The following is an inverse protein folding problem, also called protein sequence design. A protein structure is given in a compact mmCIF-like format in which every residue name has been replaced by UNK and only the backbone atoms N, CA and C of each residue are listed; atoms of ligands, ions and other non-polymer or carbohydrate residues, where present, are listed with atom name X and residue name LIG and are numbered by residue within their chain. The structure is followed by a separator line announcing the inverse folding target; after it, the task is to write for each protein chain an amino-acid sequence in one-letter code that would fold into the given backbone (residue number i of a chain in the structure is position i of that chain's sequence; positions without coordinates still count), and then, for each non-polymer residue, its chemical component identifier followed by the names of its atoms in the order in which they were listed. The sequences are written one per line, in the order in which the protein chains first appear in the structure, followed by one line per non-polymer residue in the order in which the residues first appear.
data_IF_570095298266
#
_entry.id   IF_570095298266
#
_cell.length_a   1.000
_cell.length_b   1.000
_cell.length_c   1.000
_cell.angle_alpha   90.00
_cell.angle_beta   90.00
_cell.angle_gamma   90.00
#
_symmetry.space_group_name_H-M   'P 1'
#
loop_
_entity.id
_entity.type
_entity.pdbx_description
1 polymer ?
#
# COMPACT_ATOMS: atom_id res chain seq x y z
N UNK A 1 -36.99 -12.11 60.12
CA UNK A 1 -37.29 -13.35 59.71
C UNK A 1 -37.56 -13.65 58.41
N UNK A 2 -37.04 -14.45 57.54
CA UNK A 2 -37.24 -15.07 56.39
C UNK A 2 -36.10 -14.36 55.40
N UNK A 3 -35.04 -15.61 55.31
CA UNK A 3 -34.45 -15.53 53.71
C UNK A 3 -35.73 -15.62 52.70
N UNK A 4 -35.05 -14.77 51.71
CA UNK A 4 -36.09 -14.63 50.18
C UNK A 4 -35.04 -15.72 49.56
N UNK A 5 -35.03 -16.83 49.08
CA UNK A 5 -33.56 -16.91 47.82
C UNK A 5 -33.87 -16.24 46.48
N UNK A 6 -32.31 -15.82 46.54
CA UNK A 6 -31.80 -15.01 45.40
C UNK A 6 -32.28 -16.19 44.40
N UNK A 7 -33.31 -15.75 43.48
CA UNK A 7 -33.52 -16.83 42.50
C UNK A 7 -32.71 -16.74 41.06
N UNK A 8 -32.32 -18.39 40.50
CA UNK A 8 -31.20 -18.62 40.08
C UNK A 8 -31.12 -17.53 38.39
N UNK A 9 -32.53 -17.26 38.12
CA UNK A 9 -33.12 -16.47 37.00
C UNK A 9 -32.51 -15.19 36.80
N UNK A 10 -31.80 -14.61 37.75
CA UNK A 10 -30.85 -13.38 37.83
C UNK A 10 -29.53 -13.63 37.05
N UNK A 11 -29.15 -14.88 37.21
CA UNK A 11 -27.49 -14.90 36.56
C UNK A 11 -27.87 -15.10 35.42
N UNK A 12 -28.51 -16.10 34.92
CA UNK A 12 -28.88 -16.49 33.61
C UNK A 12 -29.76 -14.52 32.61
N UNK A 13 -28.62 -13.39 32.94
CA UNK A 13 -28.83 -12.52 31.65
C UNK A 13 -28.04 -13.18 30.78
N UNK A 14 -28.67 -13.41 29.07
CA UNK A 14 -27.97 -13.93 27.84
C UNK A 14 -27.23 -12.17 27.62
N UNK A 15 -25.54 -12.81 27.80
CA UNK A 15 -24.89 -11.95 27.08
C UNK A 15 -25.11 -11.75 25.86
N UNK A 16 -25.99 -10.89 25.41
CA UNK A 16 -26.30 -10.43 24.36
C UNK A 16 -25.55 -9.02 24.51
N UNK A 17 -24.00 -8.93 24.24
CA UNK A 17 -23.55 -7.97 23.99
C UNK A 17 -24.00 -8.21 22.55
N UNK A 18 -24.42 -6.55 22.02
CA UNK A 18 -24.89 -6.30 20.89
C UNK A 18 -23.80 -6.49 19.82
N UNK A 19 -23.57 -7.72 18.76
CA UNK A 19 -22.13 -8.01 18.01
C UNK A 19 -22.86 -7.30 16.88
N UNK A 20 -22.43 -5.84 17.11
CA UNK A 20 -22.68 -4.77 15.71
C UNK A 20 -21.46 -5.21 14.69
N UNK A 21 -21.74 -5.82 14.06
CA UNK A 21 -20.24 -6.48 13.16
C UNK A 21 -19.31 -4.95 12.80
N UNK A 22 -18.63 -5.48 13.00
CA UNK A 22 -17.64 -4.03 13.11
C UNK A 22 -17.60 -3.44 11.19
N UNK A 23 -17.53 -2.56 11.17
CA UNK A 23 -17.82 -2.00 9.72
C UNK A 23 -16.53 -2.65 8.96
N UNK A 24 -16.23 -3.31 7.49
CA UNK A 24 -15.58 -3.57 6.47
C UNK A 24 -13.89 -3.23 6.78
N UNK A 25 -13.25 -4.05 6.58
CA UNK A 25 -11.89 -3.25 6.63
C UNK A 25 -10.90 -3.37 5.61
N UNK A 26 -11.39 -2.24 4.89
CA UNK A 26 -10.43 -1.56 3.48
C UNK A 26 -9.03 -1.52 3.50
N UNK A 27 -8.41 -2.32 2.90
CA UNK A 27 -6.57 -2.00 3.18
C UNK A 27 -5.58 -2.00 1.96
N UNK A 28 -5.26 -0.96 1.95
CA UNK A 28 -4.30 -0.63 0.55
C UNK A 28 -3.24 -1.63 0.95
N UNK A 29 -2.57 -1.75 -0.70
CA UNK A 29 -1.67 -2.83 -0.23
C UNK A 29 -0.19 -1.91 -0.48
N UNK A 30 0.46 -0.80 -1.41
CA UNK A 30 1.36 -0.64 -1.39
C UNK A 30 2.31 0.66 -0.47
N UNK A 31 3.42 0.25 0.19
CA UNK A 31 3.56 1.14 1.58
C UNK A 31 2.57 1.02 2.55
N UNK A 32 1.69 0.30 2.68
CA UNK A 32 0.85 -0.49 3.74
C UNK A 32 0.81 -1.72 4.14
N UNK A 33 -0.13 -2.61 3.31
CA UNK A 33 0.15 -3.60 4.08
C UNK A 33 1.77 -4.38 3.53
N UNK A 34 1.53 -4.04 2.69
CA UNK A 34 3.86 -3.76 2.49
C UNK A 34 4.65 -2.89 2.41
N UNK A 35 5.63 -2.86 2.42
CA UNK A 35 6.84 -2.09 2.92
C UNK A 35 7.21 -1.10 1.51
N UNK A 36 6.88 -1.64 0.23
CA UNK A 36 7.63 -1.83 -1.09
C UNK A 36 6.58 -0.85 -1.92
N UNK A 37 6.75 -0.69 -2.65
CA UNK A 37 5.29 -0.51 -4.47
C UNK A 37 5.77 -1.62 -5.19
N UNK A 38 4.81 -2.10 -5.61
CA UNK A 38 4.79 -3.51 -6.44
C UNK A 38 5.25 -3.02 -7.97
N UNK A 39 4.85 -2.07 -8.28
CA UNK A 39 5.04 -1.55 -9.76
C UNK A 39 6.70 -1.41 -9.81
N UNK A 40 7.58 -1.37 -8.69
CA UNK A 40 9.28 -1.08 -8.59
C UNK A 40 9.47 -2.58 -8.62
N UNK A 41 8.88 -3.44 -7.44
CA UNK A 41 9.18 -4.44 -7.08
C UNK A 41 9.43 -5.35 -8.82
N UNK A 42 8.02 -5.18 -9.48
CA UNK A 42 7.41 -6.10 -10.72
C UNK A 42 8.62 -5.78 -11.92
N UNK A 43 9.08 -4.42 -11.74
CA UNK A 43 9.75 -3.58 -13.07
C UNK A 43 11.39 -4.47 -12.84
N UNK A 44 11.21 -4.61 -11.20
CA UNK A 44 12.69 -4.80 -11.57
C UNK A 44 12.98 -6.30 -11.99
N UNK A 45 11.67 -7.10 -11.68
CA UNK A 45 11.73 -8.35 -11.81
C UNK A 45 11.51 -8.65 -13.44
N UNK A 46 11.11 -8.22 -14.16
CA UNK A 46 10.49 -7.97 -15.34
C UNK A 46 12.38 -7.79 -16.33
N UNK A 47 12.99 -6.92 -15.65
CA UNK A 47 14.46 -6.67 -15.76
C UNK A 47 15.15 -7.61 -15.89
N UNK A 48 15.16 -7.89 -14.73
CA UNK A 48 15.99 -9.24 -14.45
C UNK A 48 15.82 -10.72 -15.43
N UNK A 49 14.24 -10.99 -15.50
CA UNK A 49 14.11 -12.16 -16.52
C UNK A 49 14.35 -11.59 -18.15
N UNK A 50 13.74 -10.49 -18.52
CA UNK A 50 14.30 -9.98 -19.56
C UNK A 50 14.66 -8.40 -19.93
N UNK A 51 15.66 -8.01 -19.72
CA UNK A 51 16.60 -7.24 -20.22
C UNK A 51 16.18 -5.93 -21.08
N UNK A 52 16.00 -6.90 -22.40
CA UNK A 52 15.85 -6.10 -23.37
C UNK A 52 14.15 -5.89 -23.50
N UNK A 53 13.23 -5.85 -22.14
CA UNK A 53 12.09 -5.37 -22.69
C UNK A 53 12.41 -3.90 -22.01
N UNK A 54 13.56 -3.39 -21.57
CA UNK A 54 13.41 -2.16 -20.89
C UNK A 54 13.54 -1.20 -22.36
N UNK A 55 13.51 -1.62 -23.44
CA UNK A 55 13.26 -0.31 -24.61
C UNK A 55 11.60 -0.42 -25.00
N UNK A 56 11.15 -1.38 -24.42
CA UNK A 56 9.49 -1.51 -24.51
C UNK A 56 8.96 -0.45 -23.64
N UNK A 57 9.47 -0.28 -22.10
CA UNK A 57 8.98 0.56 -21.37
C UNK A 57 8.28 2.05 -21.56
N UNK A 58 8.95 2.80 -22.61
CA UNK A 58 8.51 3.71 -23.13
C UNK A 58 6.96 3.51 -23.94
N UNK A 59 6.83 2.67 -24.26
CA UNK A 59 5.92 2.30 -25.34
C UNK A 59 4.89 2.12 -24.76
N UNK A 60 5.20 1.39 -23.40
CA UNK A 60 4.03 0.87 -22.60
C UNK A 60 3.65 2.21 -21.43
N UNK A 61 4.16 2.86 -21.21
CA UNK A 61 4.70 4.44 -20.76
C UNK A 61 2.89 5.22 -21.31
N UNK A 62 3.54 5.68 -22.49
CA UNK A 62 3.06 6.21 -23.35
C UNK A 62 1.21 6.01 -24.14
N UNK A 63 0.92 4.45 -23.89
CA UNK A 63 -0.43 4.24 -23.29
C UNK A 63 -0.75 4.36 -22.42
N UNK A 64 -0.08 5.13 -20.99
CA UNK A 64 -0.54 5.75 -20.09
C UNK A 64 -0.73 3.98 -18.77
N UNK A 65 -0.87 4.82 -17.53
CA UNK A 65 -0.33 4.22 -16.55
C UNK A 65 -1.26 2.79 -15.89
N UNK A 66 -2.45 2.45 -16.59
CA UNK A 66 -3.28 1.21 -16.44
C UNK A 66 -2.55 0.56 -17.54
N UNK A 67 -2.35 0.43 -18.76
CA UNK A 67 -1.54 -0.37 -19.16
C UNK A 67 -0.27 -0.55 -19.40
N UNK A 68 0.34 0.50 -18.87
CA UNK A 68 2.05 0.24 -18.23
C UNK A 68 1.80 -0.80 -17.07
N UNK A 69 1.27 -0.80 -15.81
CA UNK A 69 1.37 -1.65 -15.08
C UNK A 69 0.44 -3.29 -15.49
N UNK A 70 -0.49 -2.80 -16.53
CA UNK A 70 -0.71 -4.37 -16.91
C UNK A 70 0.24 -5.34 -17.99
N UNK A 71 0.99 -4.45 -18.44
CA UNK A 71 1.75 -5.28 -19.85
C UNK A 71 3.62 -5.52 -18.81
N UNK A 72 3.56 -4.91 -17.69
CA UNK A 72 4.38 -5.54 -16.46
C UNK A 72 3.82 -6.85 -16.04
N UNK A 73 2.41 -6.70 -15.87
CA UNK A 73 2.12 -7.94 -14.84
C UNK A 73 1.90 -9.20 -15.50
N UNK A 74 1.79 -8.93 -16.84
CA UNK A 74 1.09 -10.38 -17.39
C UNK A 74 2.84 -10.99 -18.43
N UNK A 75 3.71 -10.18 -18.05
CA UNK A 75 5.33 -10.85 -17.88
C UNK A 75 5.74 -11.18 -16.53
N UNK A 76 5.31 -10.58 -16.04
CA UNK A 76 6.11 -11.01 -14.29
C UNK A 76 5.21 -11.53 -13.41
N UNK A 77 5.80 -12.97 -13.44
CA UNK A 77 5.31 -13.79 -11.68
C UNK A 77 5.63 -13.30 -10.62
N UNK A 78 4.46 -12.47 -9.83
CA UNK A 78 4.87 -12.26 -8.46
C UNK A 78 5.06 -13.22 -7.68
N UNK A 79 6.34 -12.84 -7.03
CA UNK A 79 6.51 -14.29 -5.67
C UNK A 79 6.04 -14.18 -4.65
N UNK A 80 4.40 -13.82 -3.90
CA UNK A 80 4.15 -13.24 -2.94
C UNK A 80 4.82 -13.48 -1.61
N UNK A 81 5.31 -14.26 -1.40
CA UNK A 81 6.06 -15.24 -0.04
C UNK A 81 7.61 -14.24 0.33
N UNK A 82 7.69 -14.02 -0.73
CA UNK A 82 9.26 -12.59 -0.82
C UNK A 82 9.24 -11.04 -0.49
N UNK A 83 7.50 -10.99 -0.69
CA UNK A 83 7.18 -9.05 -0.21
C UNK A 83 7.33 -8.63 1.26
N UNK A 84 7.73 -7.62 1.42
CA UNK A 84 8.59 -7.01 2.63
C UNK A 84 7.44 -6.69 3.06
N UNK A 85 5.88 -7.72 3.93
CA UNK A 85 5.13 -7.36 4.63
C UNK A 85 5.21 -6.54 5.91
N UNK A 86 4.68 -5.59 6.21
CA UNK A 86 4.27 -5.27 7.75
C UNK A 86 4.07 -5.98 8.60
N UNK A 87 4.44 -6.49 9.17
CA UNK A 87 4.38 -7.99 10.42
C UNK A 87 2.86 -7.34 11.14
N UNK A 88 3.38 -6.06 11.81
CA UNK A 88 2.23 -5.62 13.23
C UNK A 88 0.76 -5.18 12.49
N UNK A 89 0.78 -4.91 10.98
CA UNK A 89 -0.33 -4.94 10.39
C UNK A 89 -0.92 -5.98 9.95
N UNK A 90 -0.07 -7.22 9.57
CA UNK A 90 -0.50 -8.55 9.10
C UNK A 90 -0.79 -9.19 10.38
N UNK A 91 -0.39 -8.85 11.71
CA UNK A 91 -1.46 -10.02 12.68
C UNK A 91 -2.20 -8.81 13.17
N UNK A 92 -1.99 -7.42 13.58
CA UNK A 92 -3.89 -7.14 13.51
C UNK A 92 -4.87 -7.40 12.65
N UNK A 93 -4.82 -7.69 11.19
CA UNK A 93 -5.49 -7.99 10.29
C UNK A 93 -6.20 -9.44 10.53
N UNK A 94 -4.94 -10.27 11.10
CA UNK A 94 -5.40 -11.71 11.55
C UNK A 94 -5.83 -11.53 12.74
N UNK A 95 -6.20 -10.65 13.52
CA UNK A 95 -6.74 -10.40 14.60
C UNK A 95 -8.41 -10.39 14.30
N UNK A 96 -8.43 -8.62 13.72
CA UNK A 96 -9.89 -8.93 13.21
C UNK A 96 -10.69 -9.66 12.50
N UNK A 97 -9.75 -10.27 11.69
CA UNK A 97 -10.34 -11.60 10.51
C UNK A 97 -11.06 -12.66 11.54
N UNK A 98 -10.14 -12.73 12.64
CA UNK A 98 -10.61 -13.75 13.87
C UNK A 98 -11.12 -13.39 14.45
N UNK A 99 -11.84 -12.23 14.51
CA UNK A 99 -13.02 -11.29 15.56
C UNK A 99 -14.44 -11.21 14.03
N UNK A 100 -14.34 -11.96 13.38
CA UNK A 100 -15.38 -12.09 12.25
C UNK A 100 -15.65 -10.66 11.50
N UNK A 101 -14.22 -9.62 11.79
CA UNK A 101 -14.30 -8.61 10.90
C UNK A 101 -13.82 -9.03 8.78
N UNK A 102 -14.58 -8.19 8.21
CA UNK A 102 -14.75 -8.44 6.86
C UNK A 102 -13.35 -8.11 6.61
N UNK A 103 -12.23 -8.58 5.78
CA UNK A 103 -11.21 -7.35 5.36
C UNK A 103 -11.53 -7.47 3.59
N UNK A 104 -11.03 -6.30 3.37
CA UNK A 104 -11.22 -6.22 2.12
C UNK A 104 -9.74 -5.54 1.27
N UNK A 105 -8.89 -6.24 0.40
CA UNK A 105 -7.81 -5.36 -0.44
C UNK A 105 -8.25 -4.73 -1.61
N UNK A 106 -7.93 -3.24 -1.43
CA UNK A 106 -8.00 -2.03 -2.19
C UNK A 106 -6.91 -0.94 -2.60
N UNK A 107 -6.24 -2.03 -3.83
CA UNK A 107 -4.90 -1.32 -4.03
C UNK A 107 -5.14 -0.50 -6.04
N UNK A 108 -4.50 0.58 -5.71
CA UNK A 108 -3.77 0.88 -7.12
C UNK A 108 -2.50 0.18 -8.18
N UNK A 109 -1.74 -1.02 -7.52
CA UNK A 109 -1.89 -1.96 -8.24
C UNK A 109 -2.18 -2.75 -9.08
N UNK A 110 -1.75 -3.75 -10.34
CA UNK A 110 -2.82 -4.95 -10.82
C UNK A 110 -3.17 -5.48 -9.91
N UNK A 111 -4.34 -6.09 -10.52
CA UNK A 111 -5.60 -7.11 -10.05
C UNK A 111 -4.32 -8.35 -9.38
N UNK A 112 -4.47 -8.67 -10.69
CA UNK A 112 -3.85 -9.97 -10.49
C UNK A 112 -2.48 -10.21 -9.56
N UNK A 113 -1.64 -9.02 -8.83
CA UNK A 113 -0.28 -9.06 -8.14
C UNK A 113 -1.12 -8.96 -6.77
N UNK A 114 -2.67 -8.09 -6.48
CA UNK A 114 -3.00 -7.88 -5.37
C UNK A 114 -4.06 -9.60 -4.84
N UNK A 115 -4.25 -10.34 -5.86
CA UNK A 115 -4.78 -11.79 -5.81
C UNK A 115 -4.09 -12.58 -5.23
N UNK A 116 -2.69 -12.20 -5.99
CA UNK A 116 -1.16 -13.38 -5.45
C UNK A 116 -1.27 -13.18 -3.86
N UNK A 117 -1.25 -11.51 -3.13
CA UNK A 117 -0.89 -11.52 -2.41
C UNK A 117 -2.20 -11.98 -1.09
N UNK A 118 -3.39 -11.85 -1.72
CA UNK A 118 -4.50 -12.52 -1.27
C UNK A 118 -4.51 -13.55 -0.43
N UNK A 119 -3.81 -14.64 -1.63
CA UNK A 119 -3.80 -15.64 -1.65
C UNK A 119 -3.05 -16.10 -1.26
N UNK A 120 -2.06 -15.44 -0.99
CA UNK A 120 -1.06 -15.76 -0.21
C UNK A 120 -0.98 -15.24 1.99
N UNK A 121 -1.99 -14.36 1.72
CA UNK A 121 -1.91 -14.37 3.02
C UNK A 121 -2.95 -15.17 3.62
N UNK A 122 -4.04 -15.36 3.03
CA UNK A 122 -5.42 -16.12 3.83
C UNK A 122 -6.48 -15.27 4.00
N UNK A 123 -6.33 -14.01 4.11
CA UNK A 123 -7.38 -12.97 5.08
C UNK A 123 -8.06 -12.60 4.19
N UNK A 124 -8.06 -11.78 2.90
CA UNK A 124 -9.28 -11.38 2.12
C UNK A 124 -10.34 -11.91 1.67
N UNK A 125 -9.95 -13.33 1.40
CA UNK A 125 -11.04 -14.36 0.35
C UNK A 125 -11.38 -13.81 -0.78
N UNK A 126 -12.33 -13.31 -1.62
CA UNK A 126 -12.27 -13.03 -2.82
C UNK A 126 -12.56 -11.44 -2.98
N UNK A 127 -12.22 -10.62 -1.91
CA UNK A 127 -12.75 -9.62 -1.91
C UNK A 127 -10.99 -8.64 -2.13
N UNK A 128 -10.56 -8.66 -3.70
CA UNK A 128 -10.07 -8.11 -3.72
C UNK A 128 -9.75 -6.79 -5.07
N UNK A 129 -9.68 -6.02 -4.86
CA UNK A 129 -10.10 -4.92 -5.70
C UNK A 129 -8.59 -3.93 -6.21
N UNK A 130 -8.62 -4.13 -7.41
CA UNK A 130 -7.21 -3.79 -7.84
C UNK A 130 -6.88 -3.40 -9.31
N UNK A 131 -6.11 -2.53 -10.17
CA UNK A 131 -6.60 -1.91 -11.09
C UNK A 131 -6.53 -2.85 -12.37
N UNK A 132 -6.91 -2.64 -13.05
CA UNK A 132 -6.64 -3.58 -14.65
C UNK A 132 -6.46 -2.79 -15.68
N UNK A 133 -5.85 -3.47 -17.09
CA UNK A 133 -6.09 -2.66 -18.24
C UNK A 133 -6.11 -1.44 -18.48
N UNK A 134 -7.75 -1.46 -18.64
CA UNK A 134 -8.60 0.04 -18.65
C UNK A 134 -8.34 0.84 -17.46
N UNK A 135 -8.57 0.32 -15.96
CA UNK A 135 -9.12 1.58 -14.58
C UNK A 135 -8.09 1.64 -14.12
N UNK A 136 -7.48 2.57 -13.45
CA UNK A 136 -6.30 2.80 -12.45
C UNK A 136 -7.19 3.13 -11.27
N UNK A 137 -7.08 2.01 -10.56
CA UNK A 137 -7.70 2.34 -8.96
C UNK A 137 -7.11 3.11 -8.14
N UNK A 138 -7.20 3.90 -8.13
CA UNK A 138 -6.41 5.60 -7.08
C UNK A 138 -7.08 6.71 -7.10
N UNK A 139 -6.80 6.64 -5.92
CA UNK A 139 -7.88 8.37 -5.54
C UNK A 139 -9.33 8.43 -5.97
N UNK A 140 -10.02 9.16 -6.07
CA UNK A 140 -11.27 9.40 -6.50
C UNK A 140 -12.11 7.73 -7.04
N UNK A 141 -11.22 7.41 -7.79
CA UNK A 141 -11.70 6.05 -8.37
C UNK A 141 -12.22 4.67 -7.38
N UNK A 142 -11.16 4.86 -6.72
CA UNK A 142 -10.78 3.88 -4.59
C UNK A 142 -12.27 4.39 -4.25
N UNK A 143 -12.38 5.37 -4.18
CA UNK A 143 -13.39 6.42 -3.16
C UNK A 143 -14.98 6.01 -3.51
N UNK A 144 -15.14 5.49 -4.60
CA UNK A 144 -15.84 5.66 -5.92
C UNK A 144 -16.16 4.13 -5.59
N UNK A 145 -15.23 3.59 -5.82
CA UNK A 145 -15.69 2.20 -5.85
C UNK A 145 -16.16 1.17 -4.47
N UNK A 146 -15.52 2.15 -3.15
CA UNK A 146 -15.77 1.31 -2.12
C UNK A 146 -17.23 2.37 -1.23
N UNK A 147 -17.32 3.70 -1.87
CA UNK A 147 -18.35 4.05 -1.23
C UNK A 147 -19.88 3.27 -2.15
N UNK A 148 -19.09 3.35 -3.01
CA UNK A 148 -20.61 2.01 -3.86
C UNK A 148 -20.91 0.91 -3.44
N UNK A 149 -19.80 0.01 -3.07
CA UNK A 149 -20.27 -1.08 -2.28
C UNK A 149 -20.41 -1.33 -1.08
N UNK A 150 -20.01 -0.49 -0.08
CA UNK A 150 -20.10 -0.09 1.27
C UNK A 150 -21.03 1.12 1.86
N UNK A 151 -21.27 1.77 0.97
CA UNK A 151 -22.02 2.94 1.78
C UNK A 151 -21.03 4.08 2.00
N UNK A 152 -20.68 5.47 2.17
CA UNK A 152 -20.34 6.78 2.86
C UNK A 152 -20.09 5.76 4.08
N UNK A 153 -19.10 6.19 4.86
CA UNK A 153 -19.24 6.30 6.36
C UNK A 153 -20.00 4.61 7.12
N UNK A 154 -19.12 3.82 5.97
CA UNK A 154 -19.34 2.13 6.51
C UNK A 154 -18.80 1.32 6.22
N UNK A 155 -17.13 1.83 5.62
CA UNK A 155 -16.18 0.87 5.86
C UNK A 155 -14.97 1.84 6.96
N UNK A 156 -14.27 0.86 7.11
CA UNK A 156 -12.80 1.38 8.14
C UNK A 156 -12.09 1.41 6.62
N UNK A 157 -10.59 2.26 6.89
CA UNK A 157 -10.01 2.45 5.91
C UNK A 157 -8.75 2.32 6.08
N UNK A 158 -7.30 1.20 5.82
CA UNK A 158 -5.71 1.04 6.48
C UNK A 158 -5.00 1.74 5.16
N UNK A 159 -4.57 2.80 5.44
CA UNK A 159 -3.47 3.39 4.47
C UNK A 159 -2.05 4.51 4.69
N UNK A 160 -1.04 4.80 4.03
CA UNK A 160 -0.17 4.94 4.23
C UNK A 160 -0.22 7.06 3.76
N UNK A 161 -0.29 6.99 2.86
CA UNK A 161 -0.31 8.20 1.68
C UNK A 161 -1.41 9.49 1.92
N UNK A 162 -0.87 10.75 1.20
CA UNK A 162 -1.60 11.60 1.30
C UNK A 162 -2.81 12.04 0.11
N UNK A 163 -2.57 10.46 -1.29
CA UNK A 163 -3.74 9.52 -1.94
C UNK A 163 -4.46 8.86 -1.13
N UNK A 164 -4.64 8.91 0.18
CA UNK A 164 -5.60 7.86 0.45
C UNK A 164 -6.78 8.84 1.82
N UNK A 165 -6.39 10.48 2.37
CA UNK A 165 -7.06 11.66 2.67
C UNK A 165 -8.81 11.34 2.35
N UNK A 166 -8.52 11.03 0.46
CA UNK A 166 -10.36 11.34 0.09
C UNK A 166 -11.00 10.16 0.31
N UNK A 167 -10.30 8.52 0.75
CA UNK A 167 -10.46 7.97 1.01
C UNK A 167 -11.00 7.89 2.77
N UNK A 168 -10.13 8.35 3.26
CA UNK A 168 -10.18 8.65 4.67
C UNK A 168 -11.57 9.90 5.15
N UNK A 169 -11.36 10.52 3.85
CA UNK A 169 -12.99 11.49 4.05
C UNK A 169 -13.82 10.58 4.27
N UNK A 170 -14.52 9.29 3.31
CA UNK A 170 -15.48 8.81 3.39
C UNK A 170 -15.76 7.04 4.76
N UNK A 171 -14.49 7.38 5.07
CA UNK A 171 -14.47 6.34 5.78
C UNK A 171 -14.69 6.45 7.27
N UNK A 172 -15.80 5.56 8.15
CA UNK A 172 -15.88 5.78 9.72
C UNK A 172 -14.63 5.76 10.64
N UNK A 173 -13.80 4.76 10.02
CA UNK A 173 -12.33 4.99 10.72
C UNK A 173 -10.65 4.77 9.71
N UNK A 174 -10.47 5.65 10.61
CA UNK A 174 -9.00 4.83 9.97
C UNK A 174 -8.00 4.24 10.46
N UNK A 175 -7.03 4.33 9.83
CA UNK A 175 -5.82 3.33 10.50
C UNK A 175 -4.94 3.88 9.35
N UNK A 176 -3.46 4.41 10.11
CA UNK A 176 -2.89 4.97 9.24
C UNK A 176 -1.32 4.18 9.91
N UNK A 177 -0.66 3.85 8.62
CA UNK A 177 0.41 3.20 8.63
C UNK A 177 1.58 3.68 7.95
N UNK A 178 2.75 3.67 8.55
CA UNK A 178 4.20 4.14 8.48
C UNK A 178 3.81 5.47 7.90
N UNK A 179 2.97 6.49 8.27
CA UNK A 179 2.46 7.75 7.93
C UNK A 179 3.36 8.80 8.18
N UNK A 180 3.62 9.99 8.15
CA UNK A 180 4.76 11.11 8.78
C UNK A 180 3.24 11.68 10.06
N UNK A 181 3.78 12.29 10.92
CA UNK A 181 2.81 12.90 12.07
C UNK A 181 1.99 14.04 11.34
N UNK A 182 2.49 14.40 10.30
CA UNK A 182 1.84 15.57 10.06
C UNK A 182 0.31 15.12 8.63
N UNK A 183 0.78 13.65 8.10
CA UNK A 183 -0.31 12.55 7.66
C UNK A 183 -1.78 12.26 8.63
N UNK A 184 -1.05 11.83 9.51
CA UNK A 184 -1.60 11.40 11.05
C UNK A 184 -2.40 12.77 11.25
N UNK A 185 -2.06 13.90 11.82
CA UNK A 185 -2.87 14.91 11.81
C UNK A 185 -3.97 15.55 11.10
N UNK A 186 -3.34 15.09 9.73
CA UNK A 186 -4.60 15.38 8.62
C UNK A 186 -5.67 14.42 8.26
N UNK A 187 -5.38 12.83 8.54
CA UNK A 187 -6.49 11.92 8.91
C UNK A 187 -7.53 12.29 10.14
N UNK A 188 -6.67 12.59 11.15
CA UNK A 188 -8.02 12.79 12.31
C UNK A 188 -8.41 13.98 11.75
N UNK A 189 -8.11 14.64 11.21
CA UNK A 189 -9.32 15.84 10.85
C UNK A 189 -10.32 15.29 10.16
N UNK A 190 -10.38 14.55 9.62
CA UNK A 190 -11.51 13.94 8.59
C UNK A 190 -12.31 12.92 9.09
N UNK A 191 -11.97 11.83 9.99
CA UNK A 191 -12.32 11.05 11.13
C UNK A 191 -11.48 9.70 11.80
N UNK A 192 -12.25 9.79 12.65
CA UNK A 192 -11.42 8.75 13.74
C UNK A 192 -10.21 8.10 13.43
N UNK A 193 -9.09 7.95 14.52
CA UNK A 193 -7.94 7.28 13.85
C UNK A 193 -8.06 6.63 14.78
N UNK A 194 -8.05 5.48 14.62
CA UNK A 194 -8.27 4.02 15.82
C UNK A 194 -7.11 3.80 16.13
N UNK A 195 -5.97 3.56 14.77
CA UNK A 195 -4.69 3.08 15.22
C UNK A 195 -3.64 3.63 13.97
N UNK A 196 -2.57 3.70 14.77
CA UNK A 196 -0.85 4.22 13.87
C UNK A 196 -0.30 2.86 14.17
N UNK A 197 0.01 2.61 13.06
CA UNK A 197 1.18 1.51 12.56
C UNK A 197 2.78 2.14 12.60
N UNK A 198 4.06 2.29 13.71
CA UNK A 198 4.51 3.14 12.93
C UNK A 198 6.04 2.74 12.80
N UNK A 199 6.87 2.03 12.08
CA UNK A 199 8.01 1.49 12.70
C UNK A 199 9.12 2.46 13.32
N UNK A 200 9.57 2.45 13.88
CA UNK A 200 11.01 3.44 14.95
C UNK A 200 11.79 3.43 13.53
N UNK A 201 11.68 4.58 13.19
CA UNK A 201 12.50 5.33 12.24
C UNK A 201 14.12 4.61 12.41
N UNK A 202 14.71 3.81 11.59
CA UNK A 202 15.97 3.77 11.66
C UNK A 202 16.96 4.93 11.49
N UNK A 203 17.88 5.40 12.00
CA UNK A 203 19.02 6.27 11.66
C UNK A 203 19.22 6.53 10.54
N UNK A 204 19.47 5.38 9.75
CA UNK A 204 19.88 5.07 8.32
C UNK A 204 18.88 5.37 7.55
N UNK A 205 17.78 5.12 7.83
CA UNK A 205 16.43 5.56 6.96
C UNK A 205 16.31 7.07 6.92
N UNK A 206 16.43 7.48 8.42
CA UNK A 206 16.56 9.11 8.44
C UNK A 206 17.69 9.76 7.57
N UNK A 207 18.64 9.33 7.22
CA UNK A 207 20.08 9.93 6.79
C UNK A 207 19.60 9.35 5.08
N UNK A 208 19.67 8.44 5.07
CA UNK A 208 18.86 7.97 3.36
C UNK A 208 18.33 9.14 2.84
N UNK A 209 17.06 9.61 3.57
CA UNK A 209 15.95 10.62 3.27
C UNK A 209 16.48 11.79 2.99
N UNK A 210 17.39 12.23 4.18
CA UNK A 210 18.24 13.61 4.30
C UNK A 210 19.13 13.85 3.09
N UNK A 211 19.43 12.57 2.59
CA UNK A 211 20.78 12.59 1.50
C UNK A 211 20.13 12.84 0.37
N UNK A 212 18.01 12.82 0.33
CA UNK A 212 17.55 12.96 -0.70
C UNK A 212 17.96 11.67 -1.93
N UNK A 213 18.75 10.04 -1.77
CA UNK A 213 19.30 9.24 -1.99
C UNK A 213 18.35 9.10 -3.82
N UNK A 214 17.10 8.97 -3.57
CA UNK A 214 16.66 8.88 -4.80
C UNK A 214 16.24 10.07 -5.90
N UNK A 215 16.91 11.24 -5.13
CA UNK A 215 17.39 12.62 -6.32
C UNK A 215 18.56 12.09 -7.31
N UNK A 216 19.89 11.45 -7.04
CA UNK A 216 21.09 10.91 -6.93
C UNK A 216 20.74 10.68 -8.40
N UNK A 217 19.62 9.69 -8.99
CA UNK A 217 19.32 8.59 -10.08
C UNK A 217 19.09 10.32 -11.21
N UNK A 218 18.98 11.47 -10.63
CA UNK A 218 19.04 12.87 -11.97
C UNK A 218 20.11 13.10 -12.30
N UNK A 219 20.98 12.92 -11.37
CA UNK A 219 22.54 13.92 -11.12
C UNK A 219 23.18 12.51 -12.43
N UNK A 220 22.96 11.31 -12.46
CA UNK A 220 23.85 10.29 -13.37
C UNK A 220 23.17 10.80 -14.78
N UNK A 221 22.43 11.42 -15.12
CA UNK A 221 22.23 11.96 -16.19
C UNK A 221 23.38 12.87 -16.77
N UNK A 222 24.31 13.73 -15.64
CA UNK A 222 25.22 14.52 -16.15
C UNK A 222 26.07 13.92 -16.94
N UNK A 223 26.16 12.31 -16.60
CA UNK A 223 27.25 11.51 -17.10
C UNK A 223 27.17 10.95 -18.86
N UNK A 224 25.94 11.01 -19.21
CA UNK A 224 24.92 10.85 -20.65
C UNK A 224 26.06 11.62 -21.43
N UNK A 225 26.57 12.92 -21.30
CA UNK A 225 27.53 13.62 -22.38
C UNK A 225 28.32 12.81 -22.86
N UNK A 226 29.16 12.98 -21.65
CA UNK A 226 30.30 12.05 -21.22
C UNK A 226 30.69 10.83 -21.99
N UNK A 227 29.47 10.07 -21.81
CA UNK A 227 29.35 8.80 -22.24
C UNK A 227 29.00 8.67 -24.09
N UNK A 228 28.19 9.65 -24.81
CA UNK A 228 27.79 9.76 -25.76
C UNK A 228 28.87 10.29 -26.48
N UNK A 229 29.60 11.16 -26.43
CA UNK A 229 31.01 11.20 -26.86
C UNK A 229 32.48 10.66 -26.76
N UNK A 230 32.19 8.91 -26.21
CA UNK A 230 33.03 8.73 -26.27
C UNK A 230 34.25 8.73 -25.47
N UNK A 231 33.66 9.89 -24.76
CA UNK A 231 35.11 10.32 -24.24
C UNK A 231 35.13 9.99 -22.39
N UNK A 232 35.00 8.65 -22.20
CA UNK A 232 34.73 8.48 -20.90
C UNK A 232 36.60 8.13 -20.37
N UNK A 233 37.31 8.34 -20.89
CA UNK A 233 38.59 7.77 -20.69
C UNK A 233 39.42 9.25 -20.70
N UNK A 234 38.71 10.49 -20.91
CA UNK A 234 39.30 11.43 -20.72
C UNK A 234 39.00 12.22 -19.30
N UNK A 235 39.75 11.94 -18.35
CA UNK A 235 39.97 12.30 -16.91
C UNK A 235 39.78 13.66 -16.52
N UNK A 236 39.97 14.64 -17.58
CA UNK A 236 38.70 16.64 -16.96
C UNK A 236 37.79 16.39 -17.33
N UNK A 237 37.33 16.01 -18.44
CA UNK A 237 35.50 15.35 -18.33
C UNK A 237 34.92 14.88 -17.17
N UNK A 238 35.28 13.57 -17.22
CA UNK A 238 35.14 12.63 -16.07
C UNK A 238 35.09 13.86 -14.61
N UNK A 239 36.04 14.14 -13.99
CA UNK A 239 36.32 15.36 -12.67
C UNK A 239 35.44 15.94 -12.77
N UNK A 240 35.08 17.02 -13.76
CA UNK A 240 34.40 17.71 -13.81
C UNK A 240 32.86 17.06 -13.68
N UNK A 241 32.65 16.20 -14.64
CA UNK A 241 30.95 15.02 -14.36
C UNK A 241 30.97 15.04 -12.91
N UNK A 242 32.15 14.76 -12.47
CA UNK A 242 32.16 13.67 -11.37
C UNK A 242 31.25 15.03 -10.12
N UNK A 243 32.65 15.94 -9.95
CA UNK A 243 32.16 17.59 -9.24
C UNK A 243 30.57 18.15 -9.56
N UNK A 244 30.20 17.70 -10.34
CA UNK A 244 28.51 17.98 -11.01
C UNK A 244 27.57 16.97 -9.95
N UNK A 245 28.25 16.02 -9.95
CA UNK A 245 26.66 14.99 -9.71
C UNK A 245 26.71 15.28 -8.28
#
# INVERSE_FOLDING_TARGET
CLDSPLSIESLLRPMSEDFHPKSPLCVDLDGTLIRTDLLWESLLALLKQSPLSVFQLPFWLLKGKASFKHEIARRVTLDASMLPYDQALVEFLSNERRAGRELVLATASHESFARAVAAHLGLFDERVFGSDASTNLKGARKVALLVERYGARRFAYAGNSTADLPVWAEANEAIVVNASAGLVSRAQTLTPVSRVFSEPATWLKQVAKALRVHQWAKNVLVFIPVVASHQITNRALMLQATLAF
#
